data_IF_891669705383
#
_entry.id   IF_891669705383
#
_cell.length_a   1.000
_cell.length_b   1.000
_cell.length_c   1.000
_cell.angle_alpha   90.00
_cell.angle_beta   90.00
_cell.angle_gamma   90.00
#
_symmetry.space_group_name_H-M   'P 1'
#
loop_
_entity.id
_entity.type
_entity.pdbx_description
1 polymer ?
#
# COMPACT_ATOMS: atom_id res chain seq x y z
N UNK A 1 -0.57 28.19 -35.89
CA UNK A 1 -0.86 27.53 -34.13
C UNK A 1 -1.17 26.36 -34.04
N UNK A 2 -1.03 24.63 -34.65
CA UNK A 2 -1.35 23.88 -34.01
C UNK A 2 -1.79 23.70 -32.80
N UNK A 3 -3.06 23.15 -32.33
CA UNK A 3 -3.34 23.08 -30.82
C UNK A 3 -2.87 21.26 -31.07
N UNK A 4 -2.33 20.60 -29.39
CA UNK A 4 -2.06 19.13 -29.49
C UNK A 4 -3.45 18.94 -29.03
N UNK A 5 -3.67 17.56 -29.64
CA UNK A 5 -5.31 17.00 -29.21
C UNK A 5 -4.45 16.16 -27.99
N UNK A 6 -5.21 16.67 -26.88
CA UNK A 6 -5.00 15.80 -25.77
C UNK A 6 -5.57 14.33 -25.98
N UNK A 7 -4.29 13.21 -25.91
CA UNK A 7 -4.90 11.82 -25.86
C UNK A 7 -5.22 11.42 -24.86
N UNK A 8 -6.93 11.56 -24.32
CA UNK A 8 -7.40 10.82 -22.97
C UNK A 8 -6.92 9.04 -23.38
N UNK A 9 -6.18 8.55 -22.33
CA UNK A 9 -5.80 7.59 -22.23
C UNK A 9 -6.18 7.06 -20.80
N UNK A 10 -7.23 6.13 -20.80
CA UNK A 10 -7.23 4.83 -19.89
C UNK A 10 -7.61 4.98 -18.54
N UNK A 11 -9.09 5.61 -18.53
CA UNK A 11 -9.88 5.27 -17.28
C UNK A 11 -9.45 4.21 -17.28
N UNK A 12 -8.94 2.84 -16.74
CA UNK A 12 -9.70 1.63 -16.30
C UNK A 12 -10.75 1.76 -15.11
N UNK A 13 -11.56 1.58 -15.98
CA UNK A 13 -12.96 1.46 -14.90
C UNK A 13 -12.64 -0.32 -14.78
N UNK A 14 -13.07 -0.64 -13.21
CA UNK A 14 -12.64 -1.60 -12.64
C UNK A 14 -14.17 -2.50 -13.24
N UNK A 15 -13.86 -3.20 -13.82
CA UNK A 15 -15.04 -3.88 -14.06
C UNK A 15 -15.85 -4.53 -12.67
N UNK A 16 -16.14 -3.90 -12.55
CA UNK A 16 -17.60 -4.64 -11.81
C UNK A 16 -18.12 -5.66 -12.01
N UNK A 17 -17.95 -6.75 -11.64
CA UNK A 17 -18.59 -8.32 -12.05
C UNK A 17 -20.26 -7.80 -11.79
N UNK A 18 -21.36 -8.13 -12.85
CA UNK A 18 -22.38 -8.13 -12.62
C UNK A 18 -23.08 -8.96 -11.77
N UNK A 19 -23.74 -8.74 -10.77
CA UNK A 19 -23.96 -9.15 -9.40
C UNK A 19 -24.95 -10.82 -9.60
N UNK A 20 -24.34 -11.73 -9.23
CA UNK A 20 -25.27 -13.12 -9.28
C UNK A 20 -26.60 -12.33 -8.31
N UNK A 21 -27.72 -12.53 -9.21
CA UNK A 21 -28.93 -11.81 -8.38
C UNK A 21 -29.02 -12.98 -7.82
N UNK A 22 -28.75 -12.92 -6.35
CA UNK A 22 -29.53 -13.93 -5.53
C UNK A 22 -31.02 -14.29 -5.64
N UNK A 23 -31.00 -15.36 -5.85
CA UNK A 23 -32.88 -15.40 -5.96
C UNK A 23 -33.68 -15.04 -4.98
N UNK A 24 -35.05 -14.51 -4.75
CA UNK A 24 -35.36 -13.98 -3.47
C UNK A 24 -35.78 -15.25 -2.85
N UNK A 25 -35.26 -15.43 -1.69
CA UNK A 25 -35.78 -16.15 -0.71
C UNK A 25 -36.98 -16.31 -0.49
N UNK A 26 -38.31 -17.19 -0.95
CA UNK A 26 -39.58 -16.91 -0.08
C UNK A 26 -39.60 -17.67 0.68
N UNK A 27 -39.48 -16.10 2.07
CA UNK A 27 -40.00 -16.92 3.07
C UNK A 27 -41.43 -17.35 3.72
N UNK A 28 -41.59 -18.87 3.00
CA UNK A 28 -42.73 -19.80 3.32
C UNK A 28 -42.97 -19.66 4.78
N UNK A 29 -43.99 -18.65 5.47
CA UNK A 29 -43.79 -18.85 7.08
C UNK A 29 -44.69 -20.23 7.35
N UNK A 30 -43.85 -21.61 7.57
CA UNK A 30 -44.58 -22.46 8.10
C UNK A 30 -44.88 -21.76 9.42
N UNK A 31 -46.24 -22.26 9.68
CA UNK A 31 -46.68 -21.78 11.47
C UNK A 31 -46.65 -23.34 11.76
N UNK A 32 -44.89 -22.90 12.58
CA UNK A 32 -44.73 -24.28 13.69
C UNK A 32 -46.04 -24.20 14.79
N UNK A 33 -46.88 -25.62 14.64
CA UNK A 33 -47.61 -25.28 15.92
C UNK A 33 -47.06 -25.68 16.79
N UNK A 34 -46.89 -24.79 18.26
CA UNK A 34 -46.44 -24.34 19.12
C UNK A 34 -46.90 -25.82 19.81
N UNK A 35 -45.95 -27.07 19.96
CA UNK A 35 -45.73 -27.58 21.06
C UNK A 35 -44.95 -27.09 22.14
N UNK A 36 -45.90 -26.42 23.19
CA UNK A 36 -45.61 -25.72 24.33
C UNK A 36 -44.79 -26.96 25.18
N UNK A 37 -43.27 -26.89 24.92
CA UNK A 37 -42.29 -28.20 25.70
C UNK A 37 -41.97 -27.55 26.96
N UNK A 38 -42.78 -27.80 28.11
CA UNK A 38 -42.08 -27.59 29.36
C UNK A 38 -40.87 -26.92 29.93
N UNK A 39 -40.82 -25.56 29.72
CA UNK A 39 -39.98 -24.84 29.57
C UNK A 39 -39.60 -24.97 31.39
N UNK A 40 -38.05 -25.42 31.24
CA UNK A 40 -37.22 -25.63 32.44
C UNK A 40 -37.79 -24.37 33.28
N UNK A 41 -37.71 -24.75 34.46
CA UNK A 41 -38.00 -23.50 35.21
C UNK A 41 -36.95 -22.43 35.73
N UNK A 42 -37.63 -21.30 35.37
CA UNK A 42 -36.48 -20.00 34.57
C UNK A 42 -35.27 -20.19 35.69
N UNK A 43 -34.86 -20.25 37.15
CA UNK A 43 -34.06 -20.29 37.64
C UNK A 43 -33.06 -21.50 38.05
N UNK A 44 -32.99 -21.96 36.52
CA UNK A 44 -31.91 -23.42 36.28
C UNK A 44 -30.63 -22.38 35.75
N UNK A 45 -31.45 -21.28 34.70
CA UNK A 45 -30.62 -20.68 33.71
C UNK A 45 -29.52 -20.14 34.58
N UNK A 46 -29.41 -19.89 35.74
CA UNK A 46 -28.73 -19.13 36.72
C UNK A 46 -27.36 -19.75 37.28
N UNK A 47 -27.29 -20.59 36.92
CA UNK A 47 -25.84 -21.94 37.64
C UNK A 47 -24.77 -21.50 36.26
N UNK A 48 -23.87 -20.40 36.58
CA UNK A 48 -22.88 -20.14 35.92
C UNK A 48 -21.70 -21.77 35.82
N UNK A 49 -22.04 -22.27 34.62
CA UNK A 49 -21.37 -23.39 34.61
C UNK A 49 -19.87 -23.17 34.22
N UNK A 50 -18.67 -24.30 35.40
CA UNK A 50 -17.72 -24.09 35.10
C UNK A 50 -16.91 -23.94 33.72
N UNK A 51 -17.47 -24.36 32.42
CA UNK A 51 -17.13 -24.48 31.61
C UNK A 51 -17.43 -23.18 31.12
N UNK A 52 -18.41 -21.78 31.15
CA UNK A 52 -18.30 -20.67 30.86
C UNK A 52 -17.07 -19.92 31.00
N UNK A 53 -16.28 -20.00 32.57
CA UNK A 53 -15.55 -19.69 33.36
C UNK A 53 -14.41 -19.76 32.14
N UNK A 54 -13.90 -21.12 32.35
CA UNK A 54 -13.27 -21.85 31.23
C UNK A 54 -13.22 -21.14 29.93
N UNK A 55 -13.91 -21.11 29.49
CA UNK A 55 -14.26 -20.16 28.01
C UNK A 55 -14.12 -18.96 27.98
N UNK A 56 -14.17 -18.18 29.13
CA UNK A 56 -13.98 -16.62 29.47
C UNK A 56 -12.10 -16.87 29.54
N UNK A 57 -11.49 -17.68 30.10
CA UNK A 57 -9.63 -17.56 30.34
C UNK A 57 -9.58 -17.72 29.15
N UNK A 58 -9.84 -18.35 27.99
CA UNK A 58 -9.76 -19.17 26.49
C UNK A 58 -10.27 -17.84 25.73
N UNK A 59 -10.79 -16.81 25.95
CA UNK A 59 -11.38 -15.95 25.18
C UNK A 59 -10.16 -15.12 25.71
N UNK A 60 -9.72 -14.45 26.67
CA UNK A 60 -8.21 -13.77 27.02
C UNK A 60 -7.55 -13.95 26.63
N UNK A 61 -6.85 -15.08 26.98
CA UNK A 61 -5.77 -15.62 26.26
C UNK A 61 -5.76 -15.35 24.65
N UNK A 62 -6.83 -15.70 24.24
CA UNK A 62 -7.13 -15.31 22.28
C UNK A 62 -6.48 -13.50 22.22
N UNK A 63 -7.50 -12.84 22.84
CA UNK A 63 -7.49 -11.40 22.67
C UNK A 63 -5.75 -10.83 23.40
N UNK A 64 -4.87 -11.93 24.24
CA UNK A 64 -3.84 -11.26 24.50
C UNK A 64 -2.94 -11.40 23.43
N UNK A 65 -3.33 -12.93 22.75
CA UNK A 65 -2.60 -13.40 21.61
C UNK A 65 -2.32 -12.37 20.15
N UNK A 66 -3.65 -11.45 20.09
CA UNK A 66 -3.95 -11.06 19.32
C UNK A 66 -3.47 -9.75 18.86
N UNK A 67 -3.12 -8.91 20.27
CA UNK A 67 -2.75 -8.00 21.08
C UNK A 67 -1.14 -7.89 20.70
N UNK A 68 -0.48 -9.11 20.64
CA UNK A 68 0.93 -9.51 20.38
C UNK A 68 1.62 -9.29 19.24
N UNK A 69 0.33 -10.29 18.33
CA UNK A 69 0.71 -10.18 16.71
C UNK A 69 0.34 -8.99 16.34
N UNK A 70 -0.12 -8.00 16.89
CA UNK A 70 -0.58 -6.79 16.27
C UNK A 70 0.17 -5.86 16.63
N UNK A 71 0.80 -5.70 17.71
CA UNK A 71 2.05 -5.18 17.97
C UNK A 71 3.26 -5.55 17.59
N UNK A 72 3.93 -6.54 17.57
CA UNK A 72 5.11 -7.09 16.41
C UNK A 72 4.40 -6.56 14.78
N UNK A 73 3.53 -6.52 14.34
CA UNK A 73 3.48 -6.16 12.81
C UNK A 73 3.31 -4.56 12.38
N UNK A 74 3.24 -4.42 13.83
CA UNK A 74 3.38 -2.61 13.87
C UNK A 74 4.24 -2.09 14.16
N UNK A 75 5.53 -2.97 15.15
CA UNK A 75 6.72 -2.36 14.84
C UNK A 75 7.73 -3.02 13.84
N UNK A 76 7.12 -4.21 12.60
CA UNK A 76 7.75 -4.33 11.69
C UNK A 76 7.61 -3.58 10.48
N UNK A 77 6.05 -3.06 10.29
CA UNK A 77 5.69 -2.01 9.18
C UNK A 77 6.32 -0.68 9.92
N UNK A 78 6.93 -0.33 10.46
CA UNK A 78 6.86 0.78 11.40
C UNK A 78 8.77 0.54 10.77
N UNK A 79 9.59 -0.43 10.79
CA UNK A 79 11.01 -0.69 10.41
C UNK A 79 10.84 -0.27 8.61
N UNK A 80 9.89 -1.11 7.95
CA UNK A 80 10.10 -1.34 6.90
C UNK A 80 10.21 0.26 6.51
N UNK A 81 8.91 1.02 7.08
CA UNK A 81 9.22 2.24 6.65
C UNK A 81 9.95 3.07 6.79
N UNK A 82 10.64 3.41 8.17
CA UNK A 82 11.62 3.58 8.25
C UNK A 82 13.00 3.19 6.98
N UNK A 83 13.17 2.17 6.56
CA UNK A 83 14.15 1.92 5.42
C UNK A 83 13.57 2.03 3.99
N UNK A 84 12.31 2.33 3.93
CA UNK A 84 11.96 3.25 2.73
C UNK A 84 11.64 4.25 2.95
N UNK A 85 11.46 5.30 3.54
CA UNK A 85 11.72 6.75 3.75
C UNK A 85 13.12 6.69 3.96
N UNK A 86 14.25 6.47 4.62
CA UNK A 86 15.60 6.51 4.52
C UNK A 86 16.16 6.62 2.93
N UNK A 87 15.77 5.01 2.35
CA UNK A 87 16.19 5.36 0.89
C UNK A 87 15.76 6.23 0.07
N UNK A 88 14.40 7.05 0.43
CA UNK A 88 13.92 8.11 -0.58
C UNK A 88 14.64 9.58 0.00
N UNK A 89 14.98 9.90 0.93
CA UNK A 89 15.98 10.62 1.25
C UNK A 89 16.95 11.07 0.69
N UNK A 90 17.79 9.20 0.86
CA UNK A 90 19.33 9.09 -0.21
C UNK A 90 19.12 9.47 -1.44
N UNK A 91 18.08 9.15 -1.74
CA UNK A 91 17.69 9.11 -3.39
C UNK A 91 17.71 10.50 -4.03
N UNK A 92 16.66 11.37 -3.39
CA UNK A 92 16.43 12.86 -2.97
C UNK A 92 17.62 13.66 -3.33
N UNK A 93 18.87 13.34 -2.20
CA UNK A 93 20.19 13.84 -1.91
C UNK A 93 21.26 13.54 -2.91
N UNK A 94 21.14 12.79 -3.38
CA UNK A 94 21.66 12.05 -4.43
C UNK A 94 21.17 12.79 -5.70
N UNK A 95 20.71 13.05 -5.97
CA UNK A 95 19.92 13.65 -7.21
C UNK A 95 19.92 15.05 -7.71
N UNK A 96 19.99 15.64 -6.11
CA UNK A 96 20.39 17.04 -5.69
C UNK A 96 21.67 17.61 -6.41
N UNK A 97 22.23 16.69 -5.74
CA UNK A 97 24.22 16.58 -5.70
C UNK A 97 24.38 16.30 -7.41
N UNK A 98 23.74 15.75 -7.70
CA UNK A 98 23.95 15.58 -9.32
C UNK A 98 23.83 16.62 -10.11
N UNK A 99 22.10 17.01 -9.97
CA UNK A 99 22.08 18.19 -10.82
C UNK A 99 23.01 19.27 -10.48
N UNK A 100 23.08 19.85 -9.11
CA UNK A 100 23.89 20.74 -8.99
C UNK A 100 25.44 20.31 -9.54
N UNK A 101 25.68 19.50 -9.82
CA UNK A 101 26.97 19.53 -10.22
C UNK A 101 26.94 19.14 -12.08
N UNK A 102 25.92 19.19 -12.46
CA UNK A 102 25.59 19.04 -13.70
C UNK A 102 25.52 20.47 -13.99
N UNK A 103 24.61 21.22 -13.40
CA UNK A 103 24.26 23.03 -13.18
C UNK A 103 25.59 23.67 -13.05
N UNK A 104 26.34 23.43 -12.50
CA UNK A 104 27.63 23.95 -12.71
C UNK A 104 28.36 23.71 -13.96
N UNK A 105 28.48 22.81 -14.41
CA UNK A 105 29.06 22.21 -15.35
C UNK A 105 28.48 23.12 -17.06
N UNK A 106 27.33 22.97 -16.95
CA UNK A 106 26.27 22.97 -18.33
C UNK A 106 25.31 24.39 -17.82
N UNK A 107 25.14 25.01 -19.09
CA UNK A 107 23.83 25.65 -18.84
C UNK A 107 22.78 25.47 -19.60
N UNK A 108 21.48 25.20 -19.55
CA UNK A 108 20.67 24.78 -20.24
C UNK A 108 21.16 23.75 -20.71
N UNK A 109 21.94 22.97 -20.47
CA UNK A 109 22.23 21.59 -20.62
C UNK A 109 23.26 21.50 -22.09
N UNK A 110 24.37 22.86 -22.09
CA UNK A 110 25.32 22.98 -22.89
C UNK A 110 26.52 23.16 -21.81
N UNK A 111 27.34 23.00 -22.46
CA UNK A 111 28.74 23.07 -21.77
C UNK A 111 29.01 24.32 -21.59
N UNK A 112 29.14 24.92 -20.49
CA UNK A 112 29.94 26.13 -20.07
C UNK A 112 30.90 26.50 -21.44
N UNK A 113 31.47 28.07 -21.65
CA UNK A 113 32.19 28.28 -22.35
C UNK A 113 33.20 27.57 -21.92
N UNK A 114 34.37 27.44 -20.90
CA UNK A 114 35.14 26.85 -20.23
C UNK A 114 35.36 25.15 -21.33
N UNK A 115 34.18 24.41 -20.30
CA UNK A 115 34.52 23.11 -20.84
C UNK A 115 34.13 22.86 -22.14
N UNK A 116 33.56 23.88 -23.13
CA UNK A 116 33.37 23.78 -24.26
C UNK A 116 34.43 24.01 -25.37
N UNK A 117 35.43 24.99 -24.64
CA UNK A 117 36.74 25.13 -25.51
C UNK A 117 37.75 24.00 -25.67
N UNK A 118 37.99 23.07 -24.14
CA UNK A 118 38.01 22.48 -24.16
C UNK A 118 38.23 21.09 -25.09
N UNK A 119 36.53 21.23 -24.62
CA UNK A 119 36.06 20.01 -25.98
C UNK A 119 36.25 20.00 -27.36
N UNK A 120 36.29 21.57 -27.86
CA UNK A 120 36.88 22.24 -29.07
C UNK A 120 38.22 21.86 -29.56
N UNK A 121 39.27 21.73 -28.56
CA UNK A 121 40.82 21.80 -28.72
C UNK A 121 40.83 20.47 -28.61
N UNK A 122 40.36 19.35 -27.82
CA UNK A 122 40.47 18.05 -28.04
C UNK A 122 39.84 17.88 -29.74
N UNK A 123 38.74 17.83 -30.08
CA UNK A 123 38.16 17.51 -31.03
C UNK A 123 39.06 17.47 -32.61
N UNK A 124 39.71 19.03 -32.27
CA UNK A 124 40.87 19.48 -33.16
C UNK A 124 42.22 18.77 -33.40
N UNK A 125 42.63 18.35 -32.00
CA UNK A 125 43.58 17.68 -31.55
C UNK A 125 43.80 15.97 -32.05
N UNK A 126 42.08 15.71 -31.90
CA UNK A 126 41.87 14.08 -32.12
C UNK A 126 41.89 14.07 -33.85
N UNK A 127 41.40 15.11 -35.05
CA UNK A 127 41.09 15.17 -35.74
C UNK A 127 42.64 15.77 -36.64
N UNK A 128 43.82 15.84 -35.67
CA UNK A 128 45.08 16.06 -36.61
C UNK A 128 45.54 14.66 -36.34
N UNK A 129 45.19 13.80 -35.31
CA UNK A 129 46.20 12.59 -35.36
C UNK A 129 45.36 11.35 -35.89
N UNK A 130 44.08 11.81 -36.62
CA UNK A 130 43.59 10.71 -37.39
C UNK A 130 43.58 10.92 -39.10
N UNK A 131 43.95 12.25 -39.10
CA UNK A 131 43.85 12.72 -40.58
C UNK A 131 45.65 12.94 -40.97
#
# INVERSE_FOLDING_TARGET
>A
MVKPKRKDGDNRAIRRKPGVQGKPFKHEKQQYKSNKSHLPNATQWRRKKPQDEARKQKLKEREELRVQKIAEAKAEKERVQREKEERVRNYKKKRLEKTKAISKKTQRGQPLMKDRMELLLKKIQEMKRTG
#
